data_IF_300196673467
#
_entry.id   IF_300196673467
#
_cell.length_a   1.000
_cell.length_b   1.000
_cell.length_c   1.000
_cell.angle_alpha   90.00
_cell.angle_beta   90.00
_cell.angle_gamma   90.00
#
_symmetry.space_group_name_H-M   'P 1'
#
loop_
_entity.id
_entity.type
_entity.pdbx_description
1 polymer ?
#
# COMPACT_ATOMS: atom_id res chain seq x y z
N UNK A 1 30.17 18.83 13.55
CA UNK A 1 30.45 17.44 13.71
C UNK A 1 29.22 16.78 13.20
N UNK A 2 29.00 16.93 12.26
CA UNK A 2 27.93 15.33 12.10
C UNK A 2 28.80 14.20 12.35
N UNK A 3 26.82 13.81 13.28
CA UNK A 3 27.24 12.49 13.62
C UNK A 3 27.70 11.72 12.55
N UNK A 4 27.96 10.00 13.16
CA UNK A 4 27.98 8.85 11.76
C UNK A 4 26.59 8.87 11.47
N UNK A 5 25.47 8.76 12.40
CA UNK A 5 24.13 8.18 11.91
C UNK A 5 23.87 9.00 11.10
N UNK A 6 23.78 10.76 11.24
CA UNK A 6 23.51 11.59 9.59
C UNK A 6 24.18 10.59 8.63
N UNK A 7 25.80 10.63 8.24
CA UNK A 7 26.18 10.28 7.44
C UNK A 7 25.89 9.13 6.60
N UNK A 8 25.33 7.97 7.64
CA UNK A 8 25.11 6.97 7.32
C UNK A 8 23.39 6.74 6.85
N UNK A 9 22.35 7.73 7.86
CA UNK A 9 21.08 8.04 6.86
C UNK A 9 21.43 8.54 5.34
N UNK A 10 21.91 9.80 5.35
CA UNK A 10 22.24 10.49 4.21
C UNK A 10 22.41 9.41 2.93
N UNK A 11 24.02 8.73 3.28
CA UNK A 11 24.31 7.48 2.53
C UNK A 11 23.23 6.42 2.23
N UNK A 12 22.18 5.96 2.84
CA UNK A 12 21.27 5.34 2.79
C UNK A 12 19.86 5.45 2.07
N UNK A 13 19.75 6.89 1.91
CA UNK A 13 18.78 7.80 1.34
C UNK A 13 19.58 7.87 -0.37
N UNK A 14 20.21 8.29 -0.59
CA UNK A 14 21.33 8.59 -1.62
C UNK A 14 21.44 7.53 -2.51
N UNK A 15 21.56 6.26 -1.58
CA UNK A 15 21.64 4.80 -2.06
C UNK A 15 20.46 3.84 -2.30
N UNK A 16 19.31 4.95 -2.11
CA UNK A 16 17.98 4.02 -1.76
C UNK A 16 17.84 3.01 -2.66
N UNK A 17 17.73 3.33 -3.97
CA UNK A 17 17.42 2.86 -5.32
C UNK A 17 18.04 1.60 -5.42
N UNK A 18 19.53 1.42 -5.39
CA UNK A 18 20.64 0.59 -5.61
C UNK A 18 20.11 -0.71 -4.34
N UNK A 19 19.53 -0.29 -3.18
CA UNK A 19 19.30 -1.17 -1.84
C UNK A 19 17.84 -1.60 -2.61
N UNK A 20 17.29 -1.06 -3.36
CA UNK A 20 16.01 -1.25 -3.14
C UNK A 20 16.35 -3.08 -4.33
N UNK A 21 16.96 -2.08 -5.95
CA UNK A 21 17.59 -3.08 -6.38
C UNK A 21 17.87 -4.64 -6.16
N UNK A 22 19.23 -4.57 -5.45
CA UNK A 22 19.94 -5.58 -4.51
C UNK A 22 18.54 -6.47 -3.48
N UNK A 23 17.68 -5.80 -2.85
CA UNK A 23 17.29 -6.59 -2.60
C UNK A 23 15.86 -7.35 -3.01
N UNK A 24 15.76 -6.66 -3.61
CA UNK A 24 14.17 -7.31 -4.82
C UNK A 24 15.20 -8.37 -5.71
N UNK A 25 16.64 -8.39 -6.28
CA UNK A 25 16.91 -9.14 -7.09
C UNK A 25 17.27 -10.84 -6.12
N UNK A 26 17.59 -10.52 -5.03
CA UNK A 26 17.69 -11.35 -3.53
C UNK A 26 16.64 -12.04 -3.29
N UNK A 27 15.65 -11.54 -3.49
CA UNK A 27 14.54 -12.10 -2.53
C UNK A 27 14.30 -12.78 -4.02
N UNK A 28 13.91 -12.25 -5.33
CA UNK A 28 13.64 -12.60 -6.70
C UNK A 28 14.24 -14.12 -7.04
N UNK A 29 16.11 -14.55 -6.99
CA UNK A 29 16.54 -15.36 -6.76
C UNK A 29 16.56 -16.58 -5.78
N UNK A 30 15.92 -16.16 -4.45
CA UNK A 30 15.13 -16.79 -3.55
C UNK A 30 14.28 -17.27 -3.75
N UNK A 31 13.33 -17.14 -4.36
CA UNK A 31 11.83 -17.39 -4.59
C UNK A 31 12.02 -18.61 -5.80
N UNK A 32 13.24 -18.23 -6.94
CA UNK A 32 13.07 -19.01 -8.13
C UNK A 32 13.99 -20.19 -7.46
N UNK A 33 14.69 -19.50 -6.65
CA UNK A 33 16.00 -21.14 -6.25
C UNK A 33 14.91 -22.21 -5.39
N UNK A 34 13.52 -21.68 -4.76
CA UNK A 34 12.68 -22.52 -3.89
C UNK A 34 11.81 -23.05 -4.80
N UNK A 35 11.36 -22.45 -5.52
CA UNK A 35 10.46 -23.28 -7.13
C UNK A 35 10.92 -24.02 -7.62
N UNK A 36 12.79 -24.20 -8.09
CA UNK A 36 14.09 -24.97 -8.52
C UNK A 36 13.88 -26.24 -7.59
N UNK A 37 14.20 -25.63 -6.33
CA UNK A 37 14.22 -27.17 -5.42
C UNK A 37 12.93 -27.83 -5.63
N UNK A 38 12.36 -27.16 -5.13
CA UNK A 38 10.52 -28.13 -5.16
C UNK A 38 10.23 -28.90 -6.54
N UNK A 39 10.69 -28.12 -7.68
CA UNK A 39 10.73 -29.49 -8.68
C UNK A 39 11.68 -30.31 -8.87
N UNK A 40 12.74 -29.92 -8.32
CA UNK A 40 14.16 -31.28 -8.21
C UNK A 40 13.13 -31.98 -7.32
N UNK A 41 13.19 -32.09 -5.96
CA UNK A 41 12.36 -32.95 -5.29
C UNK A 41 11.17 -33.62 -5.37
N UNK A 42 10.34 -33.56 -6.70
CA UNK A 42 9.20 -34.01 -7.05
C UNK A 42 7.75 -33.61 -6.20
N UNK A 43 8.32 -32.76 -5.38
CA UNK A 43 6.95 -32.33 -4.61
C UNK A 43 5.79 -31.52 -4.99
N UNK A 44 6.07 -30.88 -6.38
CA UNK A 44 5.40 -30.00 -7.42
C UNK A 44 4.19 -30.51 -7.79
N UNK A 45 2.98 -30.57 -6.47
CA UNK A 45 1.82 -31.35 -6.83
C UNK A 45 0.95 -30.25 -7.06
N UNK A 46 0.62 -30.40 -8.11
CA UNK A 46 -0.32 -29.65 -9.07
C UNK A 46 -1.55 -29.88 -8.34
N UNK A 47 -1.88 -30.38 -7.40
CA UNK A 47 -3.45 -30.85 -6.69
C UNK A 47 -4.28 -30.15 -8.28
N UNK A 48 -5.29 -31.33 -8.39
CA UNK A 48 -6.51 -30.54 -9.44
C UNK A 48 -7.00 -29.95 -8.63
N UNK A 49 -7.61 -28.55 -8.52
CA UNK A 49 -8.43 -27.36 -8.20
C UNK A 49 -9.89 -27.98 -8.15
N UNK A 50 -10.93 -28.21 -7.38
CA UNK A 50 -12.15 -28.27 -7.24
C UNK A 50 -12.72 -27.17 -7.89
N UNK A 51 -13.92 -27.39 -8.77
CA UNK A 51 -14.55 -26.41 -8.82
C UNK A 51 -15.20 -25.20 -7.60
N UNK A 52 -15.28 -25.89 -6.28
CA UNK A 52 -15.32 -24.91 -5.28
C UNK A 52 -14.36 -24.29 -5.23
N UNK A 53 -13.22 -24.42 -5.30
CA UNK A 53 -12.31 -23.85 -4.92
C UNK A 53 -11.92 -22.77 -5.86
N UNK A 54 -12.24 -22.96 -7.04
CA UNK A 54 -12.34 -21.55 -8.50
C UNK A 54 -12.98 -20.05 -7.99
N UNK A 55 -13.72 -20.54 -6.99
CA UNK A 55 -14.43 -19.03 -6.78
C UNK A 55 -13.53 -18.58 -5.94
N UNK A 56 -12.74 -19.05 -4.62
CA UNK A 56 -11.92 -18.35 -3.78
C UNK A 56 -10.63 -17.89 -4.71
N UNK A 57 -9.73 -18.67 -5.57
CA UNK A 57 -9.19 -18.74 -6.38
C UNK A 57 -9.21 -17.17 -7.31
N UNK A 58 -10.85 -17.05 -8.31
CA UNK A 58 -10.93 -15.97 -8.35
C UNK A 58 -10.56 -14.88 -8.23
N UNK A 59 -11.54 -14.82 -6.71
CA UNK A 59 -11.87 -13.55 -5.83
C UNK A 59 -10.20 -13.20 -5.18
N UNK A 60 -9.50 -14.14 -5.05
CA UNK A 60 -8.09 -13.83 -4.63
C UNK A 60 -7.57 -13.00 -6.27
N UNK A 61 -7.38 -13.48 -7.52
CA UNK A 61 -7.03 -13.37 -8.42
C UNK A 61 -7.70 -11.92 -8.69
N UNK A 62 -8.87 -11.67 -8.91
CA UNK A 62 -9.82 -10.35 -8.46
C UNK A 62 -8.92 -9.20 -7.52
N UNK A 63 -8.90 -9.50 -6.39
CA UNK A 63 -8.42 -8.76 -5.46
C UNK A 63 -6.97 -8.44 -5.78
N UNK A 64 -5.84 -9.37 -6.03
CA UNK A 64 -4.51 -8.87 -6.51
C UNK A 64 -4.57 -7.77 -7.90
N UNK A 65 -5.33 -7.88 -8.93
CA UNK A 65 -5.61 -7.16 -9.79
C UNK A 65 -6.03 -5.83 -8.77
N UNK A 66 -7.22 -5.81 -8.29
CA UNK A 66 -7.64 -4.43 -7.46
C UNK A 66 -6.63 -3.84 -6.67
N UNK A 67 -6.04 -4.48 -5.91
CA UNK A 67 -4.66 -4.40 -5.28
C UNK A 67 -3.75 -3.27 -6.61
N UNK A 68 -3.48 -3.58 -7.44
CA UNK A 68 -2.79 -2.93 -8.42
C UNK A 68 -2.85 -1.83 -8.92
N UNK A 69 -4.56 -2.05 -9.23
CA UNK A 69 -5.35 -0.62 -9.73
C UNK A 69 -5.12 0.39 -8.91
N UNK A 70 -5.69 -0.01 -7.63
CA UNK A 70 -5.70 0.98 -6.29
C UNK A 70 -4.02 1.77 -6.12
N UNK A 71 -3.41 1.36 -5.94
CA UNK A 71 -1.80 1.99 -5.93
C UNK A 71 -1.85 2.83 -7.54
N UNK A 72 -2.47 2.40 -8.10
CA UNK A 72 -2.15 3.62 -9.54
C UNK A 72 -3.21 4.56 -9.37
N UNK A 73 -3.98 4.52 -8.02
CA UNK A 73 -5.05 5.62 -8.00
C UNK A 73 -4.49 6.35 -6.89
N UNK A 74 -5.20 7.64 -6.76
CA UNK A 74 -4.85 8.67 -5.67
C UNK A 74 -5.41 8.00 -4.71
N UNK A 75 -4.22 7.93 -3.43
CA UNK A 75 -4.72 7.12 -2.10
C UNK A 75 -5.72 8.17 -0.96
N UNK A 76 -4.31 9.42 -1.33
CA UNK A 76 -4.95 10.63 -0.36
C UNK A 76 -4.75 11.87 -1.33
N UNK A 77 -5.84 13.36 -1.30
CA UNK A 77 -5.78 13.75 -1.98
C UNK A 77 -5.91 15.17 -0.90
N UNK A 78 -5.17 16.16 -1.29
CA UNK A 78 -4.96 17.45 -0.22
C UNK A 78 -5.36 18.51 -1.44
N UNK A 79 -6.10 19.37 -1.43
CA UNK A 79 -6.56 20.55 -2.54
C UNK A 79 -7.24 21.76 -1.73
N UNK A 80 -6.70 23.08 -2.56
CA UNK A 80 -6.55 24.32 -1.84
C UNK A 80 -7.26 24.84 -3.42
N UNK A 81 -8.66 25.54 -3.10
CA UNK A 81 -9.31 26.62 -3.81
C UNK A 81 -9.40 28.01 -3.27
N UNK A 82 -9.21 28.96 -3.86
CA UNK A 82 -9.20 30.53 -3.66
C UNK A 82 -10.24 31.01 -4.51
N UNK A 83 -10.76 31.78 -3.58
CA UNK A 83 -11.92 32.73 -3.85
C UNK A 83 -11.85 34.33 -3.97
N UNK A 84 -11.06 35.05 -3.36
CA UNK A 84 -10.69 36.19 -3.33
C UNK A 84 -8.98 36.45 -3.48
N UNK A 85 -8.91 37.82 -4.20
CA UNK A 85 -9.21 38.13 -4.85
C UNK A 85 -9.63 37.81 -6.41
N UNK A 86 -8.92 36.84 -6.64
CA UNK A 86 -9.51 35.89 -7.96
C UNK A 86 -9.76 34.90 -7.90
N UNK A 87 -10.34 33.91 -8.28
CA UNK A 87 -10.72 32.42 -8.56
C UNK A 87 -9.68 31.62 -9.30
N UNK A 88 -8.82 31.22 -8.71
CA UNK A 88 -7.38 30.68 -9.53
C UNK A 88 -8.11 29.24 -9.80
N UNK A 89 -8.95 28.99 -9.34
CA UNK A 89 -9.55 27.57 -9.43
C UNK A 89 -9.13 26.34 -8.19
N UNK A 90 -9.31 25.20 -9.00
CA UNK A 90 -8.61 24.12 -7.54
C UNK A 90 -7.54 23.69 -7.87
N UNK A 91 -6.24 23.96 -6.94
CA UNK A 91 -5.37 23.40 -7.41
C UNK A 91 -5.49 21.89 -5.89
N UNK A 92 -4.01 21.13 -6.95
CA UNK A 92 -4.09 20.28 -5.77
C UNK A 92 -2.53 20.54 -5.19
N UNK A 93 -2.59 20.25 -3.65
CA UNK A 93 -1.98 21.34 -2.98
C UNK A 93 -0.44 19.50 -2.69
N UNK A 94 -1.68 18.21 -2.02
CA UNK A 94 -0.70 17.71 -1.89
C UNK A 94 -1.82 16.43 -2.65
N UNK A 95 -0.63 15.14 -3.37
CA UNK A 95 -1.47 13.94 -4.18
C UNK A 95 -0.60 13.23 -3.33
N UNK A 96 -0.90 12.19 -3.00
CA UNK A 96 -0.23 10.57 -2.46
C UNK A 96 -0.53 9.54 -3.43
N UNK A 97 -0.41 9.39 -4.07
CA UNK A 97 -0.55 7.68 -4.78
C UNK A 97 0.92 7.01 -4.62
N UNK A 98 0.54 5.81 -4.79
CA UNK A 98 1.64 4.46 -5.07
C UNK A 98 2.33 4.48 -6.01
N UNK A 99 2.44 5.59 -7.59
CA UNK A 99 3.04 5.05 -8.68
C UNK A 99 4.19 6.39 -8.78
N UNK A 100 3.82 7.54 -8.05
CA UNK A 100 4.57 8.89 -8.37
C UNK A 100 4.81 9.26 -6.66
N UNK A 101 4.58 8.34 -5.70
CA UNK A 101 4.52 8.79 -4.10
C UNK A 101 4.07 9.71 -3.73
N UNK A 102 4.59 10.54 -2.58
CA UNK A 102 3.87 11.96 -2.34
C UNK A 102 4.29 13.26 -3.14
N UNK A 103 3.07 13.60 -4.02
CA UNK A 103 3.67 14.32 -4.83
C UNK A 103 3.20 15.95 -4.20
N UNK A 104 3.59 16.90 -4.04
CA UNK A 104 3.45 18.12 -3.13
C UNK A 104 3.51 19.76 -4.69
N UNK A 105 2.57 20.19 -4.79
CA UNK A 105 2.47 20.88 -5.52
C UNK A 105 2.32 22.55 -4.63
N UNK A 106 3.79 22.75 -4.90
CA UNK A 106 3.78 23.98 -3.69
C UNK A 106 4.11 25.16 -4.75
N UNK A 107 3.63 25.19 -6.04
CA UNK A 107 3.32 26.84 -7.02
C UNK A 107 2.79 27.57 -6.23
N UNK A 108 1.93 27.70 -5.05
CA UNK A 108 1.47 28.63 -4.29
C UNK A 108 2.35 29.12 -3.13
N UNK A 109 3.61 28.16 -2.79
CA UNK A 109 4.10 28.71 -1.34
C UNK A 109 5.51 28.77 -2.06
N UNK A 110 6.06 28.73 -2.99
CA UNK A 110 7.47 29.17 -3.34
C UNK A 110 8.38 27.62 -3.35
N UNK A 111 9.10 27.92 -4.59
CA UNK A 111 9.74 26.63 -4.73
C UNK A 111 10.95 25.97 -4.14
N UNK A 112 10.21 24.92 -3.85
CA UNK A 112 10.87 23.68 -2.42
C UNK A 112 10.61 22.33 -3.77
N UNK A 113 12.18 21.92 -3.97
CA UNK A 113 11.96 20.63 -4.21
C UNK A 113 11.19 19.25 -4.19
N UNK A 114 10.64 18.79 -5.68
CA UNK A 114 10.06 17.80 -5.33
C UNK A 114 10.96 16.55 -5.10
N UNK A 115 10.64 15.75 -3.94
CA UNK A 115 11.14 14.50 -3.25
C UNK A 115 11.27 13.69 -4.39
N UNK A 116 12.26 13.98 -5.56
CA UNK A 116 11.86 12.92 -7.20
C UNK A 116 12.53 11.82 -6.78
N UNK A 117 13.42 11.31 -5.59
CA UNK A 117 14.23 10.67 -4.96
C UNK A 117 13.28 9.23 -4.61
N UNK A 118 12.27 9.40 -3.82
CA UNK A 118 11.34 8.81 -3.24
C UNK A 118 10.32 8.26 -3.93
N UNK A 119 9.86 8.71 -5.27
CA UNK A 119 9.14 9.18 -6.58
C UNK A 119 9.88 7.66 -7.25
N UNK A 120 10.97 7.70 -7.34
CA UNK A 120 11.68 6.55 -8.26
C UNK A 120 11.77 5.11 -7.36
N UNK A 121 11.95 4.88 -6.01
CA UNK A 121 12.11 4.03 -5.37
C UNK A 121 10.77 4.03 -5.56
N UNK A 122 9.58 4.08 -5.12
CA UNK A 122 8.18 3.31 -5.32
C UNK A 122 7.98 2.56 -6.41
N UNK A 123 8.39 2.94 -7.70
CA UNK A 123 7.97 2.11 -8.80
C UNK A 123 8.63 1.08 -9.01
N UNK A 124 10.15 1.37 -8.43
CA UNK A 124 10.85 0.08 -8.35
C UNK A 124 9.81 -0.84 -7.87
N UNK A 125 9.95 -0.90 -6.24
CA UNK A 125 9.01 -1.65 -5.31
C UNK A 125 7.56 -2.08 -5.93
N UNK A 126 6.70 -1.27 -6.14
CA UNK A 126 5.75 -1.61 -7.09
C UNK A 126 5.36 -2.79 -8.17
N UNK A 127 6.74 -2.67 -9.24
CA UNK A 127 6.73 -3.37 -10.23
C UNK A 127 7.24 -4.77 -9.71
N UNK A 128 8.44 -4.81 -8.60
CA UNK A 128 8.78 -6.03 -8.73
C UNK A 128 7.63 -6.68 -7.69
N UNK A 129 6.32 -5.94 -6.81
CA UNK A 129 5.44 -6.49 -6.78
C UNK A 129 4.40 -7.22 -7.05
N UNK A 130 4.54 -6.61 -8.18
CA UNK A 130 3.70 -7.06 -9.36
C UNK A 130 4.04 -8.67 -9.80
N UNK A 131 5.56 -8.25 -9.83
CA UNK A 131 6.56 -9.38 -10.63
C UNK A 131 6.23 -10.75 -9.85
N UNK A 132 6.54 -10.51 -7.94
CA UNK A 132 6.71 -11.42 -7.02
C UNK A 132 4.82 -12.01 -7.09
N UNK A 133 4.00 -11.24 -7.30
CA UNK A 133 2.46 -11.99 -7.26
C UNK A 133 2.56 -12.49 -8.38
N UNK A 134 2.87 -12.95 -9.46
CA UNK A 134 2.81 -13.36 -10.54
C UNK A 134 4.06 -14.90 -10.29
N UNK A 135 5.13 -14.87 -9.71
CA UNK A 135 5.92 -16.11 -8.89
C UNK A 135 5.05 -16.44 -8.10
N UNK A 136 3.87 -16.30 -7.18
CA UNK A 136 3.39 -16.35 -5.86
C UNK A 136 2.44 -17.12 -6.23
N UNK A 137 1.71 -17.02 -7.72
CA UNK A 137 0.83 -17.86 -8.06
C UNK A 137 1.19 -19.29 -9.03
N UNK A 138 2.64 -19.36 -8.65
CA UNK A 138 3.50 -20.50 -9.58
C UNK A 138 3.60 -21.64 -8.31
N UNK A 139 4.10 -21.22 -7.43
CA UNK A 139 4.19 -21.84 -5.78
C UNK A 139 2.96 -22.74 -5.28
N UNK A 140 1.78 -22.84 -6.14
CA UNK A 140 0.60 -23.49 -5.02
C UNK A 140 0.94 -24.69 -5.01
N UNK A 141 0.97 -25.39 -3.99
CA UNK A 141 0.90 -26.80 -3.49
C UNK A 141 -0.61 -27.51 -3.21
N UNK A 142 -1.57 -26.42 -2.04
CA UNK A 142 -2.45 -26.89 -1.74
C UNK A 142 -3.74 -25.57 -1.55
N UNK A 143 -4.78 -26.00 -1.34
CA UNK A 143 -5.89 -24.96 -1.35
C UNK A 143 -5.75 -24.31 -0.18
N UNK A 144 -5.74 -24.76 1.01
CA UNK A 144 -5.76 -24.57 2.20
C UNK A 144 -4.47 -23.26 2.69
N UNK A 145 -3.77 -23.16 1.65
CA UNK A 145 -2.24 -22.84 1.66
C UNK A 145 -2.39 -21.88 0.76
N UNK A 146 -2.90 -21.87 -0.13
CA UNK A 146 -3.74 -20.69 -1.22
C UNK A 146 -4.15 -19.63 -0.47
N UNK A 147 -5.04 -20.52 0.51
CA UNK A 147 -6.40 -19.58 1.37
C UNK A 147 -5.55 -18.66 2.52
N UNK A 148 -4.91 -19.31 3.11
CA UNK A 148 -3.87 -18.86 3.98
C UNK A 148 -3.23 -17.59 3.54
N UNK A 149 -2.31 -17.97 2.44
CA UNK A 149 -1.72 -16.64 2.10
C UNK A 149 -2.90 -15.57 1.26
N UNK A 150 -3.45 -15.64 0.74
CA UNK A 150 -5.08 -14.68 0.78
C UNK A 150 -5.19 -13.58 2.03
N UNK A 151 -5.55 -14.59 2.55
CA UNK A 151 -5.88 -13.77 3.92
C UNK A 151 -4.77 -13.19 4.47
N UNK A 152 -3.51 -13.73 4.72
CA UNK A 152 -2.46 -12.53 4.72
C UNK A 152 -1.98 -11.72 3.94
N UNK A 153 -2.56 -11.42 3.04
CA UNK A 153 -2.48 -10.90 2.22
C UNK A 153 -2.82 -9.54 1.92
N UNK A 154 -4.63 -10.17 2.20
CA UNK A 154 -5.50 -8.54 2.54
C UNK A 154 -5.52 -8.21 3.69
N UNK A 155 -4.62 -8.65 4.78
CA UNK A 155 -4.30 -8.51 6.55
C UNK A 155 -3.42 -7.86 6.42
N UNK A 156 -2.26 -7.68 5.51
CA UNK A 156 -1.36 -7.40 5.22
C UNK A 156 -1.63 -5.74 4.87
N UNK A 157 -2.58 -5.69 3.48
CA UNK A 157 -3.01 -4.51 2.62
C UNK A 157 -4.15 -3.76 3.83
N UNK A 158 -4.87 -4.48 4.74
CA UNK A 158 -5.53 -3.79 5.66
C UNK A 158 -4.41 -2.54 6.84
N UNK A 159 -3.88 -3.83 7.38
CA UNK A 159 -2.68 -2.88 8.06
C UNK A 159 -1.70 -1.61 7.49
N UNK A 160 -1.57 -2.06 6.37
CA UNK A 160 -1.08 -0.98 5.36
C UNK A 160 -2.03 0.18 5.46
N UNK A 161 -2.54 -0.42 5.19
CA UNK A 161 -4.04 1.14 5.19
C UNK A 161 -3.95 2.13 6.31
N UNK A 162 -4.09 0.89 7.43
CA UNK A 162 -4.07 1.24 9.13
C UNK A 162 -2.61 2.36 9.50
N UNK A 163 -1.58 1.75 9.22
CA UNK A 163 -0.28 2.76 9.03
C UNK A 163 -0.37 4.12 8.61
N UNK A 164 -1.32 4.22 7.53
CA UNK A 164 -1.49 5.10 6.92
C UNK A 164 -1.87 6.13 6.93
N UNK A 165 -3.10 5.64 7.45
CA UNK A 165 -3.97 6.04 8.55
C UNK A 165 -3.46 7.06 9.75
N UNK A 166 -2.48 6.35 10.70
CA UNK A 166 -1.91 6.79 12.08
C UNK A 166 -0.89 7.96 11.40
N UNK A 167 -0.20 7.25 10.04
CA UNK A 167 1.25 8.43 9.94
C UNK A 167 0.40 9.60 9.52
N UNK A 168 -1.19 9.61 9.18
CA UNK A 168 -1.45 10.63 8.68
C UNK A 168 -2.05 11.88 9.96
N UNK A 169 -2.29 11.03 10.78
CA UNK A 169 -2.96 11.48 11.74
C UNK A 169 -1.81 11.86 13.22
N UNK A 170 -0.36 11.43 12.46
CA UNK A 170 0.74 11.73 13.27
C UNK A 170 1.55 13.11 12.23
N UNK A 171 1.26 13.54 11.26
CA UNK A 171 1.57 14.14 10.30
C UNK A 171 2.52 15.63 11.45
N UNK A 172 1.67 15.91 12.30
CA UNK A 172 1.80 17.28 13.12
C UNK A 172 3.65 16.62 13.88
N UNK A 173 3.84 15.41 14.40
CA UNK A 173 4.89 15.10 14.82
C UNK A 173 6.31 14.82 13.55
N UNK A 174 5.65 14.77 12.87
CA UNK A 174 6.78 14.19 11.60
C UNK A 174 7.17 15.55 10.87
N UNK A 175 6.10 16.75 11.08
CA UNK A 175 7.07 18.12 10.79
C UNK A 175 7.95 18.65 11.40
N UNK A 176 7.53 18.42 12.65
CA UNK A 176 8.00 18.82 14.13
C UNK A 176 9.46 18.49 13.80
N UNK A 177 9.96 16.81 13.57
CA UNK A 177 11.21 16.53 13.21
C UNK A 177 11.47 16.55 12.07
N UNK A 178 10.92 16.95 11.02
CA UNK A 178 11.35 17.94 9.50
C UNK A 178 11.94 19.58 10.11
N UNK A 179 11.05 19.85 11.06
CA UNK A 179 11.48 21.65 10.95
C UNK A 179 12.95 21.53 11.75
N UNK A 180 12.99 20.36 12.59
CA UNK A 180 14.61 20.55 13.24
C UNK A 180 15.56 20.58 12.13
N UNK A 181 15.51 19.69 10.94
CA UNK A 181 16.25 19.47 10.38
C UNK A 181 16.57 20.76 8.67
N UNK A 182 15.54 21.36 8.73
CA UNK A 182 15.15 22.57 7.91
C UNK A 182 15.49 23.87 8.43
N UNK A 183 15.80 24.00 9.51
CA UNK A 183 16.60 25.56 9.56
C UNK A 183 15.44 26.30 9.39
N UNK A 184 14.32 25.94 9.28
CA UNK A 184 13.10 27.21 8.94
C UNK A 184 11.82 26.79 9.72
N UNK A 185 11.75 28.26 10.19
CA UNK A 185 10.03 28.25 11.04
C UNK A 185 9.04 27.92 10.01
N UNK A 186 8.11 26.88 9.94
CA UNK A 186 7.61 26.87 9.25
C UNK A 186 6.07 27.74 9.05
N UNK A 187 5.69 28.12 8.12
CA UNK A 187 4.54 29.16 7.94
C UNK A 187 3.77 28.80 8.73
N UNK A 188 2.92 29.63 10.11
CA UNK A 188 2.41 29.26 10.56
C UNK A 188 0.92 29.36 10.36
N UNK A 189 0.82 29.28 9.22
CA UNK A 189 -0.34 28.52 8.35
C UNK A 189 -0.27 27.33 8.01
N UNK A 190 0.54 26.82 7.75
CA UNK A 190 1.02 25.22 7.28
C UNK A 190 0.85 24.40 8.83
N UNK A 191 1.36 24.76 9.51
CA UNK A 191 0.83 23.97 10.77
C UNK A 191 -0.21 23.75 11.23
N UNK A 192 -1.28 25.24 11.17
CA UNK A 192 -2.44 24.97 11.56
C UNK A 192 -3.38 24.16 10.35
N UNK A 193 -2.83 23.88 9.36
CA UNK A 193 -3.40 23.14 8.45
C UNK A 193 -3.12 21.82 8.81
N UNK A 194 -2.05 21.27 9.08
CA UNK A 194 -2.00 20.49 9.44
C UNK A 194 -2.09 19.30 10.25
N UNK A 195 -2.80 20.16 11.29
CA UNK A 195 -2.76 19.97 12.73
C UNK A 195 -4.45 19.44 12.41
N UNK A 196 -5.20 20.29 11.93
CA UNK A 196 -6.04 20.06 11.42
C UNK A 196 -7.12 18.98 10.76
N UNK A 197 -6.03 18.58 9.55
CA UNK A 197 -5.88 17.02 8.82
C UNK A 197 -5.56 16.19 9.75
N UNK A 198 -4.48 16.28 10.66
CA UNK A 198 -4.10 14.88 11.73
C UNK A 198 -5.26 14.82 12.77
N UNK A 199 -6.40 16.12 13.34
CA UNK A 199 -7.25 15.91 13.84
C UNK A 199 -8.49 14.90 13.16
N UNK A 200 -8.64 15.26 11.77
CA UNK A 200 -9.54 14.82 10.84
C UNK A 200 -9.11 14.01 9.46
N UNK A 201 -7.86 12.70 9.92
CA UNK A 201 -7.35 12.58 8.67
C UNK A 201 -8.17 11.70 7.89
N UNK A 202 -9.17 11.41 7.85
CA UNK A 202 -10.07 10.96 6.71
C UNK A 202 -10.45 11.52 5.41
N UNK A 203 -11.40 13.00 6.01
CA UNK A 203 -11.76 13.74 5.52
C UNK A 203 -11.59 15.33 5.81
N UNK A 204 -11.64 16.39 5.44
CA UNK A 204 -12.08 17.52 5.88
C UNK A 204 -12.40 18.80 5.24
N UNK A 205 -12.51 19.90 5.52
CA UNK A 205 -12.99 21.07 4.21
C UNK A 205 -12.67 22.39 5.79
N UNK A 206 -11.78 23.09 5.38
CA UNK A 206 -11.49 24.38 6.09
C UNK A 206 -11.08 25.15 5.50
N UNK A 207 -11.42 26.35 5.65
CA UNK A 207 -11.11 28.40 5.49
C UNK A 207 -9.63 28.50 6.06
N UNK A 208 -8.48 28.81 5.22
CA UNK A 208 -7.86 29.29 5.75
C UNK A 208 -7.36 30.88 4.75
N UNK A 209 -7.21 31.71 5.59
CA UNK A 209 -6.59 33.28 5.29
C UNK A 209 -5.15 33.10 4.76
N UNK A 210 -4.91 33.28 3.43
CA UNK A 210 -3.24 33.14 3.27
C UNK A 210 -3.19 34.27 2.05
N UNK A 211 -2.13 35.30 2.99
CA UNK A 211 -1.98 36.97 2.22
C UNK A 211 -2.89 37.90 1.89
N UNK A 212 -4.52 37.77 2.24
CA UNK A 212 -5.58 38.39 2.32
C UNK A 212 -6.74 37.72 1.49
N UNK A 213 -6.09 36.50 0.60
CA UNK A 213 -7.18 35.45 0.06
C UNK A 213 -7.89 34.77 1.15
N UNK A 214 -8.90 34.39 0.90
CA UNK A 214 -9.87 33.05 1.99
C UNK A 214 -9.44 31.76 0.68
N UNK A 215 -8.57 31.02 1.00
CA UNK A 215 -8.16 29.55 0.70
C UNK A 215 -9.21 28.49 1.29
N UNK A 216 -10.11 27.97 0.69
CA UNK A 216 -10.67 26.45 1.54
C UNK A 216 -9.33 25.58 0.99
N UNK A 217 -9.16 25.00 2.12
CA UNK A 217 -8.32 23.61 2.03
C UNK A 217 -9.19 22.44 2.16
N UNK A 218 -9.82 21.68 1.03
CA UNK A 218 -10.08 20.54 1.84
C UNK A 218 -9.02 19.07 1.17
N UNK A 219 -9.26 18.16 2.22
CA UNK A 219 -8.41 16.96 2.43
C UNK A 219 -9.26 15.67 2.59
N UNK A 220 -8.92 14.53 1.59
CA UNK A 220 -9.53 12.93 2.08
C UNK A 220 -8.51 12.50 1.72
N UNK A 221 -9.34 10.88 2.14
CA UNK A 221 -8.72 9.60 1.23
C UNK A 221 -9.22 9.61 -0.39
N UNK A 222 -8.39 9.01 -1.15
CA UNK A 222 -8.73 9.32 -2.44
C UNK A 222 -9.54 7.49 -2.85
N UNK A 223 -9.45 7.91 -4.55
CA UNK A 223 -10.47 6.58 -4.70
C UNK A 223 -9.98 4.88 -4.81
N UNK A 224 -8.23 5.61 -4.77
CA UNK A 224 -7.27 4.38 -4.27
C UNK A 224 -7.34 3.72 -3.30
N UNK A 225 -7.58 4.24 -1.96
CA UNK A 225 -7.93 3.72 -1.01
C UNK A 225 -8.73 2.93 -0.47
N UNK A 226 -9.97 3.26 -1.06
CA UNK A 226 -11.20 2.41 -1.33
C UNK A 226 -11.19 1.63 -2.32
N UNK A 227 -10.14 1.33 -3.17
CA UNK A 227 -10.37 0.19 -3.79
C UNK A 227 -9.00 -0.72 -3.33
N UNK A 228 -8.08 -0.37 -2.57
CA UNK A 228 -7.36 -1.33 -1.84
C UNK A 228 -8.35 -2.18 -0.36
N UNK A 229 -9.34 -1.15 0.07
CA UNK A 229 -9.97 -1.63 0.47
C UNK A 229 -10.43 -3.03 0.33
N UNK A 230 -11.77 -2.58 -1.03
CA UNK A 230 -11.98 -3.69 -1.28
C UNK A 230 -11.51 -4.87 -1.93
N UNK A 231 -10.27 -4.54 -2.26
CA UNK A 231 -9.15 -5.67 -2.71
C UNK A 231 -8.97 -6.60 -1.61
N UNK A 232 -8.62 -5.61 -0.22
CA UNK A 232 -8.17 -6.41 0.65
C UNK A 232 -9.35 -7.12 1.58
N UNK A 233 -10.44 -6.92 1.63
CA UNK A 233 -12.05 -7.41 1.53
C UNK A 233 -12.19 -8.73 1.22
N UNK A 234 -12.27 -8.56 -0.43
CA UNK A 234 -12.07 -9.59 -1.89
C UNK A 234 -11.27 -10.86 -1.32
N UNK A 235 -10.12 -10.47 -0.88
CA UNK A 235 -8.60 -11.28 -0.84
C UNK A 235 -8.98 -11.86 0.60
N UNK A 236 -9.61 -11.19 1.77
CA UNK A 236 -9.90 -12.24 3.15
C UNK A 236 -11.09 -13.37 2.49
N UNK A 237 -12.24 -12.69 2.03
CA UNK A 237 -12.97 -13.33 1.69
C UNK A 237 -12.78 -14.80 0.57
N UNK A 238 -12.30 -14.38 0.06
CA UNK A 238 -11.47 -15.48 -1.42
C UNK A 238 -10.43 -16.97 -0.43
N UNK A 239 -9.54 -16.22 0.73
CA UNK A 239 -8.93 -17.10 1.47
C UNK A 239 -9.65 -17.76 2.49
N UNK A 240 -11.57 -17.48 3.39
CA UNK A 240 -12.17 -18.37 4.27
C UNK A 240 -12.41 -19.48 3.13
N UNK A 241 -13.51 -19.06 2.17
CA UNK A 241 -13.72 -20.15 1.21
C UNK A 241 -12.89 -20.95 0.91
N UNK A 242 -11.54 -20.85 0.48
CA UNK A 242 -10.79 -21.87 -0.06
C UNK A 242 -10.27 -22.53 1.12
N UNK A 243 -10.67 -22.22 2.71
CA UNK A 243 -10.19 -22.95 3.59
C UNK A 243 -11.55 -24.02 3.53
N UNK A 244 -12.69 -23.26 3.63
CA UNK A 244 -14.04 -24.56 3.71
C UNK A 244 -13.69 -25.56 2.67
N UNK A 245 -13.73 -25.34 1.97
CA UNK A 245 -13.86 -26.45 0.50
C UNK A 245 -12.83 -27.69 0.72
N UNK A 246 -11.98 -27.77 1.37
CA UNK A 246 -10.74 -28.65 1.96
C UNK A 246 -11.27 -29.82 2.69
N UNK A 247 -12.18 -29.02 3.47
CA UNK A 247 -13.25 -29.84 5.00
C UNK A 247 -14.02 -30.63 4.69
N UNK A 248 -14.92 -30.71 3.44
CA UNK A 248 -15.79 -32.01 3.63
C UNK A 248 -15.29 -33.48 3.53
N UNK A 249 -14.14 -33.92 3.38
CA UNK A 249 -14.04 -35.68 3.17
C UNK A 249 -13.74 -36.13 4.32
N UNK A 250 -13.61 -35.58 5.62
CA UNK A 250 -13.92 -36.16 7.01
C UNK A 250 -15.20 -36.89 7.50
N UNK A 251 -16.35 -35.99 7.46
CA UNK A 251 -17.57 -36.20 7.57
C UNK A 251 -17.96 -37.77 7.04
N UNK A 252 -17.82 -37.83 5.47
CA UNK A 252 -18.40 -39.46 4.90
C UNK A 252 -18.00 -40.45 4.78
N UNK A 253 -16.89 -40.55 5.90
CA UNK A 253 -16.04 -41.67 5.64
C UNK A 253 -16.68 -42.21 6.94
N UNK A 254 -16.72 -41.62 8.43
CA UNK A 254 -17.79 -42.10 9.61
C UNK A 254 -19.21 -43.03 9.71
N UNK A 255 -20.03 -43.12 8.22
CA UNK A 255 -21.05 -43.67 8.03
C UNK A 255 -21.05 -45.00 7.06
N UNK A 256 -19.91 -45.70 7.05
CA UNK A 256 -20.36 -47.28 6.10
C UNK A 256 -20.38 -47.82 7.62
N UNK A 257 -21.71 -48.52 8.12
CA UNK A 257 -21.80 -49.91 9.09
C UNK A 257 -20.96 -50.99 8.54
N UNK A 258 -19.89 -51.04 9.24
CA UNK A 258 -19.24 -52.28 9.19
C UNK A 258 -20.35 -53.55 9.29
N UNK A 259 -20.57 -54.61 8.48
CA UNK A 259 -20.90 -55.55 8.74
C UNK A 259 -22.43 -56.60 7.57
N UNK A 260 -21.30 -56.95 6.24
CA UNK A 260 -22.61 -57.92 6.42
C UNK A 260 -21.21 -59.16 5.88
N UNK A 261 -20.62 -60.37 6.58
CA UNK A 261 -20.57 -61.24 6.91
C UNK A 261 -20.89 -62.36 7.39
#
# INVERSE_FOLDING_TARGET
METAWVILIKWMMNNSILISIFLLSFLSISKIWKIVMLKKNGCLIISPLREDDFLGLTLGILGMLLTTIGVLLPIYIVKARTFFPVDQGEAELLVLDGWNGVQMNISLLGKLPSISSLQSCMRVVFLASIWFTILDIMEMKRAKHIGNKQMRGGAFLLASLMVLLLSISRLSLIMELLSADLRGILPPLATEAMERIALQPLQGVQMFAISGCNTEISWGVGPGFYVILAAAMIKIAGGIILRRSENPSLLNKSTEPLGNL
#
